data_IF_801627028611
#
_entry.id   IF_801627028611
#
_cell.length_a   1.000
_cell.length_b   1.000
_cell.length_c   1.000
_cell.angle_alpha   90.00
_cell.angle_beta   90.00
_cell.angle_gamma   90.00
#
_symmetry.space_group_name_H-M   'P 1'
#
loop_
_entity.id
_entity.type
_entity.pdbx_description
1 polymer ?
#
# COMPACT_ATOMS: atom_id res chain seq x y z
N UNK A 1 -17.50 -0.81 -10.72
CA UNK A 1 -17.69 -0.52 -9.22
C UNK A 1 -16.98 -2.36 -8.39
N UNK A 2 -15.69 -2.26 -7.19
CA UNK A 2 -15.24 -3.22 -6.84
C UNK A 2 -15.94 -3.93 -5.92
N UNK A 3 -16.64 -5.00 -5.80
CA UNK A 3 -16.98 -5.61 -4.54
C UNK A 3 -16.19 -6.08 -3.35
N UNK A 4 -16.40 -6.13 -2.10
CA UNK A 4 -15.50 -5.84 -0.87
C UNK A 4 -16.36 -6.59 -0.08
N UNK A 5 -15.95 -7.52 0.30
CA UNK A 5 -17.04 -8.86 1.86
C UNK A 5 -16.57 -7.63 2.71
N UNK A 6 -17.97 -7.22 3.15
CA UNK A 6 -17.74 -6.64 4.87
C UNK A 6 -16.76 -7.35 5.58
N UNK A 7 -16.88 -8.69 5.99
CA UNK A 7 -15.63 -9.59 6.66
C UNK A 7 -14.56 -9.25 6.64
N UNK A 8 -13.86 -8.51 5.11
CA UNK A 8 -12.60 -8.79 5.10
C UNK A 8 -12.28 -7.55 5.56
N UNK A 9 -13.08 -5.94 5.34
CA UNK A 9 -12.71 -5.00 6.40
C UNK A 9 -12.80 -5.12 7.82
N UNK A 10 -13.70 -5.46 8.18
CA UNK A 10 -13.78 -6.32 9.70
C UNK A 10 -12.44 -6.88 10.45
N UNK A 11 -11.89 -8.12 9.48
CA UNK A 11 -10.49 -8.63 9.87
C UNK A 11 -9.65 -7.44 9.83
N UNK A 12 -9.75 -6.26 8.82
CA UNK A 12 -8.34 -5.75 8.71
C UNK A 12 -8.47 -4.78 10.07
N UNK A 13 -9.84 -4.37 10.24
CA UNK A 13 -9.74 -3.45 11.44
C UNK A 13 -9.69 -3.99 12.86
N UNK A 14 -9.75 -5.29 12.86
CA UNK A 14 -8.69 -6.64 14.12
C UNK A 14 -7.62 -6.70 14.29
N UNK A 15 -6.73 -6.39 13.02
CA UNK A 15 -5.30 -6.80 12.55
C UNK A 15 -4.74 -5.34 12.53
N UNK A 16 -5.25 -3.89 12.62
CA UNK A 16 -4.59 -2.88 12.59
C UNK A 16 -3.00 -2.91 13.17
N UNK A 17 -2.09 -2.41 12.87
CA UNK A 17 -1.27 -2.82 13.41
C UNK A 17 -1.00 -1.72 14.48
N UNK A 18 -0.57 -2.69 15.96
CA UNK A 18 -0.49 -1.94 16.87
C UNK A 18 1.13 -1.75 17.29
N UNK A 19 1.87 -0.47 17.51
CA UNK A 19 3.22 -0.47 18.30
C UNK A 19 3.57 -1.85 19.02
N UNK A 20 4.53 -2.28 18.97
CA UNK A 20 4.69 -3.84 19.74
C UNK A 20 3.71 -5.19 19.13
N UNK A 21 3.10 -5.31 18.09
CA UNK A 21 2.11 -6.27 18.16
C UNK A 21 2.79 -7.29 17.08
N UNK A 22 2.87 -8.62 17.16
CA UNK A 22 3.80 -9.43 16.45
C UNK A 22 2.95 -9.79 14.94
N UNK A 23 1.73 -8.95 14.52
CA UNK A 23 1.49 -8.82 13.28
C UNK A 23 2.45 -7.93 12.36
N UNK A 24 2.77 -7.89 11.10
CA UNK A 24 3.93 -7.33 10.58
C UNK A 24 3.54 -6.58 9.64
N UNK A 25 3.32 -5.74 10.05
CA UNK A 25 2.95 -4.38 8.83
C UNK A 25 2.98 -4.56 7.61
N UNK A 26 3.87 -5.29 7.32
CA UNK A 26 3.79 -5.96 5.63
C UNK A 26 2.87 -6.86 5.24
N UNK A 27 2.70 -7.71 6.05
CA UNK A 27 1.27 -8.51 5.84
C UNK A 27 0.08 -7.80 5.99
N UNK A 28 0.09 -6.72 6.75
CA UNK A 28 -1.13 -6.33 6.44
C UNK A 28 -1.49 -5.41 5.59
N UNK A 29 -0.06 -4.66 4.65
CA UNK A 29 -0.10 -3.55 3.57
C UNK A 29 -0.55 -4.59 2.88
N UNK A 30 -0.33 -5.91 2.51
CA UNK A 30 -0.68 -7.17 1.20
C UNK A 30 -2.51 -7.03 1.43
N UNK A 31 -2.78 -7.50 2.58
CA UNK A 31 -4.59 -7.43 2.93
C UNK A 31 -5.06 -6.19 2.33
N UNK A 32 -4.31 -4.78 2.33
CA UNK A 32 -4.88 -3.65 2.15
C UNK A 32 -4.65 -3.49 0.39
N UNK A 33 -3.90 -3.93 0.40
CA UNK A 33 -3.94 -3.63 -1.50
C UNK A 33 -4.87 -4.82 -2.11
N UNK A 34 -4.74 -5.88 -1.29
CA UNK A 34 -5.99 -7.09 -1.98
C UNK A 34 -6.94 -6.01 -1.61
N UNK A 35 -7.89 -5.23 -1.03
CA UNK A 35 -9.15 -4.75 -1.34
C UNK A 35 -8.72 -3.86 -2.37
N UNK A 36 -8.33 -3.27 -3.04
CA UNK A 36 -8.32 -2.30 -3.81
C UNK A 36 -7.77 -3.08 -5.41
N UNK A 37 -7.01 -3.89 -5.37
CA UNK A 37 -6.75 -4.62 -6.75
C UNK A 37 -6.50 -6.34 -6.13
N UNK A 38 -7.29 -7.06 -7.53
CA UNK A 38 -7.47 -7.87 -7.53
C UNK A 38 -6.31 -8.83 -8.02
N UNK A 39 -5.07 -8.63 -8.27
CA UNK A 39 -3.68 -8.97 -9.07
C UNK A 39 -3.65 -9.84 -7.60
N UNK A 40 -3.04 -11.10 -8.37
CA UNK A 40 -2.01 -11.93 -6.89
C UNK A 40 -1.00 -11.25 -6.82
N UNK A 41 -0.84 -11.20 -5.32
CA UNK A 41 0.09 -10.78 -4.41
C UNK A 41 0.78 -12.12 -3.85
N UNK A 42 2.18 -11.95 -4.41
CA UNK A 42 3.29 -13.15 -3.73
C UNK A 42 4.67 -12.16 -3.15
N UNK A 43 5.18 -13.17 -2.32
CA UNK A 43 6.26 -12.68 -1.49
C UNK A 43 7.45 -13.12 -2.56
N UNK A 44 8.50 -12.11 -2.82
CA UNK A 44 9.92 -12.52 -3.61
C UNK A 44 10.87 -12.10 -2.59
N UNK A 45 11.71 -12.05 -2.59
CA UNK A 45 13.42 -12.30 -2.15
C UNK A 45 13.75 -11.04 -3.34
N UNK A 46 13.73 -9.47 -2.92
CA UNK A 46 14.61 -8.36 -3.90
C UNK A 46 15.67 -8.34 -3.20
N UNK A 47 16.95 -7.62 -3.72
CA UNK A 47 18.33 -7.31 -3.64
C UNK A 47 18.05 -6.00 -3.98
N UNK A 48 18.69 -5.18 -2.80
CA UNK A 48 19.24 -3.60 -2.65
C UNK A 48 20.61 -3.86 -3.58
N UNK A 49 21.14 -3.21 -4.10
CA UNK A 49 22.46 -2.70 -4.81
C UNK A 49 22.71 -1.17 -3.97
N UNK A 50 23.40 -0.64 -3.14
CA UNK A 50 23.60 0.37 -2.68
C UNK A 50 24.58 0.74 -3.69
N UNK A 51 24.61 1.69 -5.09
CA UNK A 51 25.53 2.38 -5.84
C UNK A 51 25.72 3.96 -4.95
N UNK A 52 26.83 3.57 -3.99
CA UNK A 52 27.42 4.66 -3.70
C UNK A 52 28.91 4.93 -4.71
N UNK A 53 28.58 5.94 -5.68
CA UNK A 53 29.87 6.38 -6.38
C UNK A 53 30.34 7.21 -5.84
N UNK A 54 31.82 7.29 -4.77
CA UNK A 54 32.48 8.56 -4.85
C UNK A 54 34.08 8.21 -4.07
N UNK A 55 35.12 9.01 -3.89
CA UNK A 55 36.48 8.69 -3.89
C UNK A 55 36.76 7.90 -2.79
N UNK A 56 37.25 6.81 -2.34
CA UNK A 56 37.56 5.90 -1.22
C UNK A 56 38.52 6.20 -0.14
N UNK A 57 37.96 6.58 1.12
CA UNK A 57 39.29 6.33 2.37
C UNK A 57 39.10 4.82 2.48
N UNK A 58 39.78 4.25 3.18
CA UNK A 58 39.94 3.05 3.57
C UNK A 58 38.84 2.03 4.72
N UNK A 59 38.27 3.43 4.99
CA UNK A 59 37.10 3.33 5.78
C UNK A 59 36.12 2.79 5.26
N UNK A 60 35.67 3.95 4.65
CA UNK A 60 34.75 3.98 3.03
C UNK A 60 34.77 2.61 2.62
N UNK A 61 35.95 1.85 1.82
CA UNK A 61 36.36 0.83 1.25
C UNK A 61 35.92 0.14 1.95
N UNK A 62 35.90 -0.33 3.26
CA UNK A 62 35.44 -1.53 4.05
C UNK A 62 33.55 -1.39 4.42
N UNK A 63 33.39 -0.28 3.81
CA UNK A 63 31.38 -0.44 4.57
C UNK A 63 31.25 -0.38 3.08
N UNK A 64 32.20 -0.02 1.85
CA UNK A 64 31.38 -0.10 1.06
C UNK A 64 31.65 -1.81 -0.08
N UNK A 65 32.47 -2.84 0.83
CA UNK A 65 32.67 -3.81 0.36
C UNK A 65 31.42 -5.03 1.59
N UNK A 66 30.94 -4.13 2.22
CA UNK A 66 29.65 -4.69 3.32
C UNK A 66 28.62 -4.32 2.53
N UNK A 67 28.19 -3.28 1.57
CA UNK A 67 27.50 -2.89 0.98
C UNK A 67 27.25 -3.26 -0.32
N UNK A 68 28.41 -3.64 -0.73
CA UNK A 68 28.47 -4.55 -2.19
C UNK A 68 27.86 -6.17 -2.26
N UNK A 69 27.41 -6.72 -1.06
CA UNK A 69 26.70 -7.59 -0.75
C UNK A 69 25.41 -7.66 -0.70
N UNK A 70 24.79 -8.01 -1.83
CA UNK A 70 23.03 -7.50 -1.94
C UNK A 70 22.62 -7.57 -0.91
N UNK A 71 21.80 -6.76 0.12
CA UNK A 71 20.70 -6.65 1.11
C UNK A 71 19.55 -7.69 0.61
N UNK A 72 19.76 -9.01 0.95
CA UNK A 72 18.44 -9.59 0.62
C UNK A 72 16.98 -9.46 1.66
N UNK A 73 15.65 -9.05 1.22
CA UNK A 73 14.58 -8.76 1.87
C UNK A 73 13.84 -9.47 1.40
N UNK A 74 12.72 -9.88 1.59
CA UNK A 74 11.61 -10.23 1.59
C UNK A 74 9.94 -9.07 1.49
N UNK A 75 10.05 -8.83 0.27
CA UNK A 75 8.92 -7.46 -0.32
C UNK A 75 7.99 -8.11 -1.11
N UNK A 76 6.26 -7.99 -0.55
CA UNK A 76 4.89 -8.33 -0.95
C UNK A 76 4.85 -7.98 -2.68
N UNK A 77 4.95 -7.89 -3.62
CA UNK A 77 4.40 -7.77 -5.16
C UNK A 77 3.49 -8.53 -6.14
N UNK A 78 2.76 -7.34 -6.39
CA UNK A 78 1.92 -8.01 -7.45
C UNK A 78 2.04 -8.31 -8.43
N UNK A 79 1.66 -9.28 -9.31
CA UNK A 79 2.03 -9.96 -10.46
C UNK A 79 0.75 -9.31 -11.64
N UNK A 80 1.48 -8.09 -12.85
CA UNK A 80 0.98 -7.43 -13.48
C UNK A 80 1.14 -8.51 -15.08
N UNK A 81 -0.04 -8.46 -16.19
CA UNK A 81 0.04 -9.63 -17.20
C UNK A 81 0.41 -8.63 -17.69
N UNK A 82 1.59 -8.61 -18.65
CA UNK A 82 1.90 -7.32 -19.64
C UNK A 82 0.23 -7.66 -20.61
N UNK A 83 -0.74 -6.84 -20.92
CA UNK A 83 -1.51 -6.49 -21.62
C UNK A 83 -1.12 -6.13 -23.06
N UNK A 84 -1.11 -7.00 -24.07
CA UNK A 84 -1.03 -7.12 -25.92
C UNK A 84 -2.41 -6.27 -26.13
N UNK A 85 -1.94 -4.54 -26.60
CA UNK A 85 -3.29 -4.19 -27.34
C UNK A 85 -2.76 -3.37 -28.99
N UNK A 86 -3.24 -3.90 -29.45
CA UNK A 86 -2.64 -3.23 -31.41
C UNK A 86 -3.77 -2.33 -31.68
N UNK A 87 -4.14 -0.96 -31.26
CA UNK A 87 -4.70 -0.59 -32.03
C UNK A 87 -3.48 0.68 -32.57
N UNK A 88 -4.05 1.33 -33.46
CA UNK A 88 -3.52 2.44 -34.48
C UNK A 88 -3.32 3.62 -33.90
N UNK A 89 -2.32 4.00 -32.74
CA UNK A 89 -1.34 5.32 -32.57
C UNK A 89 -0.36 4.62 -31.97
N UNK A 90 0.79 4.38 -31.87
CA UNK A 90 2.18 3.79 -31.63
C UNK A 90 1.61 3.50 -30.11
N UNK A 91 2.05 2.01 -29.82
CA UNK A 91 2.73 1.58 -28.60
C UNK A 91 4.00 1.25 -28.44
N UNK A 92 4.38 1.80 -26.83
CA UNK A 92 5.34 1.30 -26.98
C UNK A 92 5.36 -0.12 -25.90
N UNK A 93 5.90 -0.86 -26.95
CA UNK A 93 5.18 -2.59 -26.54
C UNK A 93 6.54 -2.50 -25.31
N UNK A 94 6.44 -2.82 -24.16
CA UNK A 94 7.10 -3.77 -23.18
C UNK A 94 6.56 -5.20 -23.56
N UNK A 95 7.80 -6.30 -23.51
CA UNK A 95 7.57 -7.43 -23.02
C UNK A 95 8.76 -8.26 -23.46
N UNK A 96 8.29 -10.01 -22.38
CA UNK A 96 9.61 -10.80 -22.75
C UNK A 96 9.12 -11.50 -24.19
N UNK A 97 10.38 -11.70 -24.43
CA UNK A 97 10.58 -12.67 -25.75
C UNK A 97 11.31 -14.01 -24.89
N UNK A 98 11.09 -14.96 -25.66
CA UNK A 98 11.80 -16.30 -25.72
C UNK A 98 13.36 -16.34 -26.70
N UNK A 99 13.79 -17.05 -26.28
CA UNK A 99 15.05 -17.62 -27.28
C UNK A 99 14.42 -17.43 -28.96
N UNK A 100 13.09 -17.92 -29.05
CA UNK A 100 13.01 -17.95 -31.04
C UNK A 100 12.48 -16.73 -31.04
N UNK A 101 12.30 -15.68 -30.59
CA UNK A 101 11.81 -14.08 -30.69
C UNK A 101 10.58 -13.68 -30.59
N UNK A 102 9.40 -14.96 -30.09
CA UNK A 102 8.13 -14.50 -29.74
C UNK A 102 7.92 -14.52 -27.97
N UNK A 103 7.03 -13.18 -28.49
CA UNK A 103 6.59 -12.62 -26.83
C UNK A 103 5.66 -13.96 -26.18
N UNK A 104 6.42 -14.02 -25.62
CA UNK A 104 5.78 -14.58 -23.79
C UNK A 104 4.78 -14.35 -22.82
N UNK A 105 4.18 -14.35 -22.40
CA UNK A 105 3.54 -13.82 -21.02
C UNK A 105 3.88 -14.60 -20.05
N UNK A 106 5.01 -13.48 -19.02
CA UNK A 106 5.29 -13.74 -17.78
C UNK A 106 4.97 -11.99 -16.95
N UNK A 107 4.91 -13.04 -15.94
CA UNK A 107 4.39 -11.77 -14.75
C UNK A 107 5.09 -11.13 -15.06
N UNK A 108 5.05 -9.35 -14.63
CA UNK A 108 5.94 -8.43 -13.92
C UNK A 108 5.21 -8.28 -12.63
N UNK A 109 6.25 -8.65 -11.61
CA UNK A 109 6.16 -8.64 -10.51
C UNK A 109 6.73 -7.10 -10.07
N UNK A 110 5.59 -6.25 -9.26
CA UNK A 110 5.54 -4.63 -8.90
C UNK A 110 5.46 -4.75 -7.78
N UNK A 111 6.15 -3.98 -6.85
CA UNK A 111 6.56 -4.03 -5.27
C UNK A 111 4.85 -3.13 -4.86
N UNK A 112 4.45 -3.95 -3.99
CA UNK A 112 2.77 -3.34 -3.22
C UNK A 112 3.57 -2.34 -3.20
N UNK A 113 2.55 -0.78 -2.64
CA UNK A 113 2.61 0.19 -1.40
C UNK A 113 2.85 -0.35 -0.21
N UNK A 114 3.78 0.49 0.77
CA UNK A 114 3.54 0.25 2.14
C UNK A 114 2.87 1.10 2.50
N UNK A 115 1.42 1.37 3.04
CA UNK A 115 0.38 2.06 3.41
C UNK A 115 0.90 2.34 5.11
N UNK A 116 1.57 1.64 5.67
CA UNK A 116 1.07 2.11 7.30
C UNK A 116 2.98 2.90 7.23
N UNK A 117 3.41 2.88 6.43
CA UNK A 117 4.95 3.24 6.48
C UNK A 117 5.46 5.36 6.11
N UNK A 118 4.14 5.67 5.10
CA UNK A 118 4.57 6.59 4.78
C UNK A 118 3.19 6.92 4.32
N UNK A 119 2.82 8.50 4.52
CA UNK A 119 1.90 9.53 4.51
C UNK A 119 1.20 9.22 3.30
N UNK A 120 1.97 9.64 2.13
CA UNK A 120 1.88 9.15 0.60
C UNK A 120 1.03 8.18 0.76
N UNK A 121 1.73 6.67 1.03
CA UNK A 121 0.79 5.92 0.48
C UNK A 121 -0.27 6.06 1.55
N UNK A 122 -0.35 6.15 2.79
CA UNK A 122 -1.51 5.85 3.07
C UNK A 122 -3.20 7.13 2.81
N UNK A 123 -2.32 8.11 2.56
CA UNK A 123 -3.04 9.11 1.44
C UNK A 123 -3.85 8.57 -0.11
N UNK A 124 -2.47 8.17 -0.41
CA UNK A 124 -2.95 6.94 -1.66
C UNK A 124 -4.01 6.36 -1.17
N UNK A 125 -3.95 5.20 -0.40
CA UNK A 125 -5.14 4.42 0.30
C UNK A 125 -6.70 4.81 -0.02
N UNK A 126 -6.50 6.26 1.18
CA UNK A 126 -7.67 6.76 1.09
C UNK A 126 -8.12 7.23 0.12
N UNK A 127 -7.22 7.63 -0.86
CA UNK A 127 -7.88 8.22 -2.47
C UNK A 127 -8.23 7.12 -3.91
N UNK A 128 -7.83 6.21 -3.04
CA UNK A 128 -8.67 4.65 -3.81
C UNK A 128 -10.09 4.74 -3.23
N UNK A 129 -10.28 4.61 -2.05
CA UNK A 129 -11.57 3.94 -1.24
C UNK A 129 -12.55 5.26 -1.58
N UNK A 130 -12.26 6.69 -1.17
CA UNK A 130 -13.45 7.79 -1.31
C UNK A 130 -13.14 8.83 -2.16
N UNK A 131 -12.33 8.48 -2.76
CA UNK A 131 -11.61 10.14 -3.88
C UNK A 131 -11.49 11.36 -2.94
N UNK A 132 -11.91 12.40 -3.77
CA UNK A 132 -12.30 13.72 -3.14
C UNK A 132 -13.57 13.60 -2.04
N UNK A 133 -14.40 12.74 -1.87
CA UNK A 133 -15.70 12.73 -1.20
C UNK A 133 -15.81 13.06 -0.26
N UNK A 134 -14.65 12.36 0.87
CA UNK A 134 -14.56 12.08 2.23
C UNK A 134 -13.71 12.72 2.44
N UNK A 135 -13.26 13.95 3.38
CA UNK A 135 -12.46 14.64 3.56
C UNK A 135 -11.29 13.83 5.20
N UNK A 136 -10.05 14.36 5.23
CA UNK A 136 -9.54 13.88 6.56
C UNK A 136 -9.08 15.25 7.72
N UNK A 137 -9.05 15.09 8.59
CA UNK A 137 -9.37 15.77 9.32
C UNK A 137 -8.25 15.23 10.38
N UNK A 138 -6.87 15.77 10.57
CA UNK A 138 -5.41 15.39 11.44
C UNK A 138 -5.56 16.17 13.00
N UNK A 139 -5.98 15.62 14.10
CA UNK A 139 -5.10 15.98 15.36
C UNK A 139 -4.22 15.03 16.00
N UNK A 140 -3.37 16.10 16.78
CA UNK A 140 -2.27 15.18 16.99
C UNK A 140 -2.31 15.65 18.68
N UNK A 141 -2.26 14.56 19.37
CA UNK A 141 -2.20 15.20 21.21
C UNK A 141 -1.12 14.52 21.88
N UNK A 142 -0.01 15.07 22.69
CA UNK A 142 0.62 14.11 23.12
C UNK A 142 0.63 12.69 23.90
N UNK A 143 1.09 11.86 23.72
CA UNK A 143 0.91 10.52 24.24
C UNK A 143 2.47 9.68 24.99
N UNK A 144 2.37 9.02 25.73
CA UNK A 144 3.26 8.34 26.88
C UNK A 144 4.48 7.98 26.05
N UNK A 145 4.96 7.98 24.99
CA UNK A 145 5.79 7.63 24.68
C UNK A 145 6.27 8.73 23.09
N UNK A 146 5.62 9.57 22.74
CA UNK A 146 5.68 10.32 21.80
C UNK A 146 4.59 11.14 21.40
N UNK A 147 3.91 11.42 20.00
CA UNK A 147 2.32 12.15 19.50
C UNK A 147 1.85 10.48 18.97
N UNK A 148 0.60 11.17 19.35
CA UNK A 148 -0.62 10.21 19.31
C UNK A 148 -1.58 11.00 18.11
N UNK A 149 -1.77 10.18 17.04
CA UNK A 149 -2.24 11.09 16.11
C UNK A 149 -3.60 10.62 16.03
N UNK A 150 -4.39 11.85 16.13
CA UNK A 150 -6.36 11.09 15.85
C UNK A 150 -6.64 11.35 14.63
N UNK A 151 -7.21 10.73 13.77
CA UNK A 151 -7.42 11.05 12.37
C UNK A 151 -8.77 10.91 11.77
N UNK A 152 -10.12 11.74 11.74
CA UNK A 152 -11.24 11.24 11.48
C UNK A 152 -11.34 11.60 9.66
N UNK A 153 -12.50 10.62 9.42
CA UNK A 153 -13.19 11.03 8.01
C UNK A 153 -14.19 11.78 8.12
N UNK A 154 -14.70 12.85 7.20
CA UNK A 154 -15.56 13.11 7.04
C UNK A 154 -16.07 13.76 6.28
N UNK A 155 -17.22 13.67 5.73
CA UNK A 155 -18.59 13.98 4.91
C UNK A 155 -18.48 15.61 4.36
N UNK A 156 -18.87 15.76 2.99
CA UNK A 156 -19.03 17.26 2.72
C UNK A 156 -19.67 18.58 3.76
N UNK A 157 -20.31 18.15 4.47
CA UNK A 157 -21.42 19.05 5.90
C UNK A 157 -20.06 18.74 6.88
N UNK A 158 -18.92 18.03 6.74
CA UNK A 158 -18.53 18.20 7.79
C UNK A 158 -18.56 16.98 9.41
N UNK A 159 -19.52 16.55 9.07
CA UNK A 159 -19.88 15.77 9.95
C UNK A 159 -19.06 14.31 9.90
N UNK A 160 -18.68 13.86 11.04
CA UNK A 160 -17.67 12.52 11.13
C UNK A 160 -18.65 11.07 10.53
N UNK A 161 -17.98 10.99 9.71
CA UNK A 161 -17.69 9.74 9.72
C UNK A 161 -17.60 8.49 10.43
N UNK A 162 -16.20 8.54 10.22
CA UNK A 162 -15.43 7.83 11.18
C UNK A 162 -14.20 8.34 12.11
N UNK A 163 -13.83 8.01 12.89
CA UNK A 163 -12.33 8.27 13.17
C UNK A 163 -11.41 6.94 14.36
N UNK A 164 -9.96 7.36 13.84
CA UNK A 164 -9.52 6.25 14.77
C UNK A 164 -7.92 7.40 14.86
N UNK A 165 -7.51 6.50 16.37
CA UNK A 165 -6.25 7.26 16.95
C UNK A 165 -4.98 5.92 16.75
N UNK A 166 -3.98 6.47 16.99
CA UNK A 166 -3.06 5.40 16.83
C UNK A 166 -1.58 6.65 16.91
N UNK A 167 -0.47 5.83 17.13
CA UNK A 167 1.12 6.74 17.72
C UNK A 167 1.50 6.92 16.31
N UNK A 168 1.11 6.65 15.09
CA UNK A 168 1.69 7.08 13.72
C UNK A 168 0.22 6.99 12.90
N UNK A 169 0.87 8.66 12.45
CA UNK A 169 -0.05 9.15 11.30
C UNK A 169 -0.86 8.26 9.95
N UNK A 170 0.21 7.40 9.51
CA UNK A 170 -0.16 6.43 8.28
C UNK A 170 -1.32 5.50 8.96
N UNK A 171 -0.89 5.03 9.93
CA UNK A 171 -1.85 4.22 11.15
C UNK A 171 -3.01 4.65 11.13
N UNK A 172 -3.31 5.48 11.44
CA UNK A 172 -4.55 6.59 12.30
C UNK A 172 -5.32 6.95 10.69
N UNK A 173 -4.27 7.28 9.66
CA UNK A 173 -4.83 7.54 8.44
C UNK A 173 -5.50 6.13 7.98
N UNK A 174 -4.77 4.77 7.81
CA UNK A 174 -5.86 3.64 7.67
C UNK A 174 -6.74 3.03 8.21
N UNK A 175 -6.92 3.33 9.73
CA UNK A 175 -7.26 2.84 10.33
C UNK A 175 -8.89 3.70 10.44
N UNK A 176 -8.93 4.79 10.27
CA UNK A 176 -10.00 5.93 9.90
C UNK A 176 -10.94 5.72 8.37
N UNK A 177 -10.07 5.22 7.19
CA UNK A 177 -10.87 4.62 5.93
C UNK A 177 -11.67 3.59 6.53
N UNK A 178 -10.65 2.21 6.77
CA UNK A 178 -10.90 0.81 7.20
C UNK A 178 -12.70 1.05 8.49
N UNK A 179 -12.74 1.94 9.07
CA UNK A 179 -13.70 2.04 10.06
C UNK A 179 -14.48 2.78 9.15
N UNK A 180 -14.05 3.97 8.50
CA UNK A 180 -15.44 4.46 7.37
C UNK A 180 -16.21 3.83 6.32
N UNK A 181 -15.48 2.61 5.83
CA UNK A 181 -15.58 1.31 5.46
C UNK A 181 -16.92 0.89 6.01
N UNK A 182 -15.77 0.32 7.07
CA UNK A 182 -16.97 -0.39 8.04
C UNK A 182 -18.27 0.15 8.76
N UNK A 183 -18.39 1.56 8.41
CA UNK A 183 -19.53 2.08 8.99
C UNK A 183 -20.95 1.74 7.64
N UNK A 184 -20.30 1.24 6.50
CA UNK A 184 -21.28 1.04 5.14
C UNK A 184 -21.43 2.58 4.55
N UNK A 185 -20.67 4.00 4.92
CA UNK A 185 -20.17 4.67 4.25
C UNK A 185 -20.18 4.17 2.86
N UNK A 186 -21.12 4.79 1.62
CA UNK A 186 -21.09 4.83 0.32
C UNK A 186 -21.52 5.62 -0.19
N UNK A 187 -20.86 6.38 -1.32
CA UNK A 187 -21.23 7.00 -2.38
C UNK A 187 -21.48 6.74 -3.80
N UNK A 188 -22.40 7.56 -4.55
CA UNK A 188 -22.97 6.54 -6.16
C UNK A 188 -21.77 6.91 -6.58
N UNK A 189 -20.37 7.62 -6.90
CA UNK A 189 -19.37 7.53 -7.54
C UNK A 189 -17.94 7.10 -6.42
N UNK A 190 -18.37 6.45 -5.52
CA UNK A 190 -17.66 5.73 -4.68
C UNK A 190 -16.72 4.18 -5.83
N UNK A 191 -15.42 3.73 -5.46
CA UNK A 191 -15.12 2.79 -5.99
C UNK A 191 -15.47 1.34 -5.76
N UNK A 192 -16.24 1.20 -4.97
CA UNK A 192 -16.60 0.12 -4.14
C UNK A 192 -17.52 0.01 -4.04
N UNK A 193 -18.57 -1.04 -3.43
CA UNK A 193 -19.90 -2.00 -2.96
C UNK A 193 -19.24 -2.89 -1.82
N UNK A 194 -19.80 -2.46 -0.53
CA UNK A 194 -19.47 -3.59 0.35
C UNK A 194 -20.81 -4.46 0.50
N UNK A 195 -20.02 -5.91 0.12
CA UNK A 195 -21.21 -7.02 0.04
C UNK A 195 -21.34 -7.54 1.49
N UNK A 196 -22.41 -7.91 1.35
CA UNK A 196 -22.70 -8.79 3.34
C UNK A 196 -22.63 -10.82 2.75
N UNK A 197 -21.58 -11.14 3.46
CA UNK A 197 -21.19 -12.69 3.02
C UNK A 197 -22.40 -13.62 2.93
#
# INVERSE_FOLDING_TARGET
MKKIARSAVDILISQIPILGADYDSRDFNADLFRLMDHRNTVRVRSAAINLIAHEETAVLAAIHQWLKRPTIFEIWASESLEVYSVEFSEPLLRGYIDEAGQFVPQPLLEPIPDYCRTIDFAMSFKEAMFGPYLHLKISQVDGEWGYDYGVCIADGDGKTVASYRADSLPIAIVGSVLHAMASGWTHDLAYYELVDG
#
